data_IF_807892667717
#
_entry.id   IF_807892667717
#
_cell.length_a   1.000
_cell.length_b   1.000
_cell.length_c   1.000
_cell.angle_alpha   90.00
_cell.angle_beta   90.00
_cell.angle_gamma   90.00
#
_symmetry.space_group_name_H-M   'P 1'
#
loop_
_entity.id
_entity.type
_entity.pdbx_description
1 polymer ?
#
# COMPACT_ATOMS: atom_id res chain seq x y z
N UNK A 1 -7.48 3.83 -0.92
CA UNK A 1 -8.38 3.50 0.70
C UNK A 1 -9.19 4.89 1.10
N UNK A 2 -10.03 5.09 0.93
CA UNK A 2 -11.44 5.98 1.09
C UNK A 2 -11.36 6.13 3.00
N UNK A 3 -12.63 6.81 2.71
CA UNK A 3 -12.82 7.68 3.83
C UNK A 3 -14.44 7.02 3.93
N UNK A 4 -14.90 6.48 5.24
CA UNK A 4 -15.82 6.02 5.33
C UNK A 4 -16.91 6.34 6.94
N UNK A 5 -18.06 6.22 6.74
CA UNK A 5 -18.96 6.53 7.80
C UNK A 5 -19.02 5.41 8.75
N UNK A 6 -18.28 6.02 10.27
CA UNK A 6 -18.24 4.85 11.44
C UNK A 6 -20.02 4.40 12.18
N UNK A 7 -20.96 4.33 11.05
CA UNK A 7 -21.95 3.60 11.94
C UNK A 7 -21.69 3.34 13.35
N UNK A 8 -22.40 3.30 14.24
CA UNK A 8 -22.33 2.21 16.24
C UNK A 8 -23.36 1.15 15.61
N UNK A 9 -24.29 0.89 15.08
CA UNK A 9 -25.17 0.26 14.92
C UNK A 9 -24.53 -0.86 13.64
N UNK A 10 -23.85 -0.67 12.69
CA UNK A 10 -22.64 -1.36 11.75
C UNK A 10 -21.80 -0.85 11.87
N UNK A 11 -20.83 -1.80 13.00
CA UNK A 11 -19.24 -1.61 12.89
C UNK A 11 -18.42 -1.65 11.25
N UNK A 12 -17.95 -0.85 11.41
CA UNK A 12 -17.20 -0.45 10.12
C UNK A 12 -15.94 -1.78 9.82
N UNK A 13 -15.19 -1.31 11.26
CA UNK A 13 -14.39 -2.54 11.78
C UNK A 13 -14.35 -3.13 13.06
N UNK A 14 -14.44 -4.14 13.64
CA UNK A 14 -14.57 -4.77 14.31
C UNK A 14 -13.93 -4.62 16.17
N UNK A 15 -12.49 -4.00 15.85
CA UNK A 15 -11.79 -3.75 17.06
C UNK A 15 -10.97 -2.62 16.83
N UNK A 16 -11.16 -1.63 18.14
CA UNK A 16 -10.38 -0.60 18.40
C UNK A 16 -9.11 -1.15 19.23
N UNK A 17 -8.26 -1.02 18.67
CA UNK A 17 -6.72 -0.76 19.44
C UNK A 17 -6.25 0.23 20.45
N UNK A 18 -6.67 0.80 19.79
CA UNK A 18 -6.35 2.39 20.77
C UNK A 18 -7.94 3.45 21.09
N UNK A 19 -8.62 2.77 22.00
CA UNK A 19 -9.88 3.26 22.94
C UNK A 19 -9.41 4.66 23.31
N UNK A 20 -8.61 5.04 24.23
CA UNK A 20 -7.95 6.11 24.75
C UNK A 20 -7.34 6.98 23.98
N UNK A 21 -7.17 6.70 22.64
CA UNK A 21 -6.13 7.19 21.97
C UNK A 21 -4.74 7.19 22.17
N UNK A 22 -4.06 7.54 21.23
CA UNK A 22 -2.71 7.54 20.76
C UNK A 22 -2.09 8.82 20.65
N UNK A 23 -1.08 9.04 21.30
CA UNK A 23 -0.37 10.10 21.49
C UNK A 23 0.50 10.32 19.89
N UNK A 24 0.81 9.25 19.71
CA UNK A 24 2.09 8.90 18.18
C UNK A 24 1.46 8.28 17.38
N UNK A 25 -0.20 8.20 17.27
CA UNK A 25 -0.45 7.89 16.07
C UNK A 25 -0.05 7.96 14.65
N UNK A 26 0.51 7.18 14.15
CA UNK A 26 0.58 7.38 12.40
C UNK A 26 -0.33 7.03 11.74
N UNK A 27 -0.75 6.69 10.66
CA UNK A 27 -1.24 5.98 9.50
C UNK A 27 0.04 4.60 9.48
N UNK A 28 1.15 4.78 9.37
CA UNK A 28 1.78 2.92 9.09
C UNK A 28 1.97 2.21 10.82
N UNK A 29 2.17 3.11 11.64
CA UNK A 29 1.84 2.43 13.39
C UNK A 29 0.43 1.81 13.25
N UNK A 30 -0.50 2.10 12.52
CA UNK A 30 -1.79 1.67 12.86
C UNK A 30 -2.10 0.69 11.89
N UNK A 31 -1.66 0.61 10.68
CA UNK A 31 -1.64 -0.50 10.05
C UNK A 31 -0.73 -1.54 10.04
N UNK A 32 0.20 -1.54 10.83
CA UNK A 32 1.17 -2.71 11.23
C UNK A 32 0.56 -3.33 12.38
N UNK A 33 -0.07 -2.70 13.45
CA UNK A 33 -0.98 -3.12 14.62
C UNK A 33 -1.98 -3.88 14.17
N UNK A 34 -2.64 -3.72 13.04
CA UNK A 34 -3.71 -4.44 12.51
C UNK A 34 -2.91 -5.88 11.83
N UNK A 35 -1.84 -5.93 10.95
CA UNK A 35 -1.45 -6.60 10.42
C UNK A 35 -0.76 -7.55 11.74
N UNK A 36 -0.07 -7.37 12.43
CA UNK A 36 0.41 -8.06 14.01
C UNK A 36 -0.50 -8.77 13.95
N UNK A 37 -1.64 -8.29 14.43
CA UNK A 37 -3.01 -9.05 15.05
C UNK A 37 -3.63 -10.11 13.55
N UNK A 38 -3.03 -10.37 12.55
CA UNK A 38 -3.87 -10.99 11.77
C UNK A 38 -4.95 -10.74 11.10
N UNK A 39 -5.56 -8.90 10.99
CA UNK A 39 -6.50 -8.38 10.76
C UNK A 39 -6.09 -7.85 9.05
N UNK A 40 -7.25 -7.51 8.13
CA UNK A 40 -6.81 -7.24 6.60
C UNK A 40 -7.03 -5.93 6.49
N UNK A 41 -7.53 -4.79 7.61
CA UNK A 41 -7.74 -3.77 7.07
C UNK A 41 -7.48 -2.94 8.35
N UNK A 42 -6.86 -1.50 8.51
CA UNK A 42 -6.65 -0.66 9.65
C UNK A 42 -7.36 0.19 9.18
N UNK A 43 -8.26 0.89 10.18
CA UNK A 43 -9.00 2.31 10.02
C UNK A 43 -8.31 3.56 10.78
N UNK A 44 -8.14 4.67 10.51
CA UNK A 44 -7.71 5.76 11.23
C UNK A 44 -9.01 6.53 11.83
N UNK A 45 -9.59 6.66 13.03
CA UNK A 45 -10.67 8.18 13.40
C UNK A 45 -9.55 8.95 14.17
N UNK A 46 -10.20 10.46 13.69
CA UNK A 46 -10.20 11.39 14.76
C UNK A 46 -9.04 11.96 14.83
N UNK A 47 -7.76 11.48 14.03
CA UNK A 47 -6.41 11.87 14.55
C UNK A 47 -5.56 10.79 15.63
N UNK A 48 -6.24 10.11 16.64
CA UNK A 48 -5.54 9.29 17.71
C UNK A 48 -5.92 7.76 17.70
N UNK A 49 -6.69 7.53 16.95
CA UNK A 49 -7.80 6.24 17.26
C UNK A 49 -7.66 5.48 16.10
N UNK A 50 -7.24 3.97 16.30
CA UNK A 50 -6.87 2.69 15.42
C UNK A 50 -7.70 1.69 15.74
N UNK A 51 -8.41 1.23 14.44
CA UNK A 51 -8.97 0.06 14.15
C UNK A 51 -8.83 -0.63 13.39
N UNK A 52 -9.04 -2.25 13.52
CA UNK A 52 -8.50 -3.37 12.77
C UNK A 52 -10.30 -3.84 12.33
N UNK A 53 -10.16 -5.07 11.07
CA UNK A 53 -11.17 -5.81 11.01
C UNK A 53 -10.63 -6.87 9.52
N UNK A 54 -11.36 -7.69 9.53
CA UNK A 54 -11.30 -8.73 8.51
C UNK A 54 -11.27 -8.30 7.14
N UNK A 55 -12.83 -7.41 7.74
CA UNK A 55 -13.60 -7.15 6.30
C UNK A 55 -13.75 -5.27 6.83
N UNK A 56 -14.05 -4.69 6.01
CA UNK A 56 -15.01 -3.43 5.60
C UNK A 56 -16.12 -3.80 5.39
N UNK A 57 -17.35 -3.26 6.24
CA UNK A 57 -18.28 -2.70 5.87
C UNK A 57 -18.95 -1.30 6.30
N UNK A 58 -20.42 -1.16 6.17
CA UNK A 58 -20.34 0.67 6.38
C UNK A 58 -20.55 1.32 4.69
N UNK A 59 -20.93 2.22 4.58
CA UNK A 59 -20.73 3.10 3.37
C UNK A 59 -20.06 4.42 3.36
N UNK A 60 -19.78 4.80 2.33
CA UNK A 60 -18.85 5.61 1.88
C UNK A 60 -19.26 7.14 2.93
N UNK A 61 -18.34 7.64 3.20
CA UNK A 61 -18.50 9.21 3.84
C UNK A 61 -19.01 10.09 2.30
N UNK A 62 -20.43 11.01 2.47
CA UNK A 62 -20.59 11.96 1.30
C UNK A 62 -19.40 12.68 1.22
N UNK A 63 -18.73 13.51 1.99
CA UNK A 63 -17.47 14.26 2.00
C UNK A 63 -16.29 13.60 2.10
N UNK A 64 -14.97 13.46 1.27
CA UNK A 64 -14.27 12.79 1.73
C UNK A 64 -13.04 13.28 2.54
N UNK A 65 -13.25 14.94 2.39
CA UNK A 65 -12.52 16.27 2.83
C UNK A 65 -12.52 16.03 4.64
N UNK A 66 -13.90 15.32 5.23
CA UNK A 66 -14.07 15.32 6.56
C UNK A 66 -13.25 14.02 7.15
N UNK A 67 -12.59 13.43 6.40
CA UNK A 67 -11.23 12.30 7.16
C UNK A 67 -9.88 13.34 7.04
N UNK A 68 -10.06 14.65 6.80
CA UNK A 68 -8.50 15.28 7.10
C UNK A 68 -8.29 15.39 8.77
N UNK A 69 -8.34 14.82 9.74
CA UNK A 69 -8.06 15.18 11.20
C UNK A 69 -6.17 14.67 10.95
N UNK A 70 -5.87 15.51 11.44
CA UNK A 70 -4.08 15.25 10.95
C UNK A 70 -3.78 14.02 12.49
N UNK A 71 -3.02 13.45 12.29
CA UNK A 71 -2.34 12.39 12.81
C UNK A 71 -1.49 12.99 14.24
N UNK A 72 -1.66 12.44 15.24
CA UNK A 72 -1.18 12.89 16.78
C UNK A 72 0.11 12.75 16.50
N UNK A 73 1.18 11.56 15.87
CA UNK A 73 1.95 11.48 15.75
C UNK A 73 2.80 11.84 14.52
N UNK A 74 2.24 12.08 13.40
CA UNK A 74 2.75 12.98 12.21
C UNK A 74 1.69 13.74 11.40
N UNK A 75 1.94 14.61 11.91
CA UNK A 75 0.80 15.76 11.68
C UNK A 75 0.30 16.47 9.60
N UNK A 76 1.66 15.63 9.22
CA UNK A 76 1.43 15.95 7.69
C UNK A 76 0.70 14.66 6.88
N UNK A 77 0.12 14.01 8.21
CA UNK A 77 -0.92 12.68 7.22
C UNK A 77 -2.08 13.18 8.16
N UNK A 78 -2.92 11.75 7.48
CA UNK A 78 -4.70 12.16 8.20
C UNK A 78 -4.98 10.81 8.22
N UNK A 79 -5.80 10.71 9.72
CA UNK A 79 -5.95 9.77 10.18
C UNK A 79 -7.50 9.97 10.76
N UNK A 80 -8.51 10.02 9.17
CA UNK A 80 -9.79 10.06 9.72
C UNK A 80 -10.31 11.28 10.41
N UNK A 81 -11.86 11.04 10.76
CA UNK A 81 -12.54 12.39 11.64
C UNK A 81 -13.30 11.67 12.47
N UNK A 82 -13.57 12.92 13.28
CA UNK A 82 -14.57 12.35 14.26
C UNK A 82 -15.71 11.25 14.34
N UNK A 83 -16.67 11.24 13.06
CA UNK A 83 -17.14 10.14 13.06
C UNK A 83 -17.03 9.48 12.11
N UNK A 84 -15.41 9.51 11.51
CA UNK A 84 -15.24 8.67 9.83
C UNK A 84 -13.83 8.14 9.87
N UNK A 85 -14.19 7.37 9.05
CA UNK A 85 -12.81 6.30 9.24
C UNK A 85 -12.21 6.69 8.03
N UNK A 86 -10.86 6.71 8.10
CA UNK A 86 -9.83 6.31 6.78
C UNK A 86 -9.50 4.99 6.93
N UNK A 87 -9.80 4.13 5.88
CA UNK A 87 -9.41 2.94 6.00
C UNK A 87 -8.23 2.69 5.08
N UNK A 88 -7.30 1.82 5.39
CA UNK A 88 -6.33 1.46 5.25
C UNK A 88 -5.95 -0.15 4.76
N UNK A 89 -5.13 -0.68 3.94
CA UNK A 89 -4.94 -2.08 4.00
C UNK A 89 -3.74 -2.67 5.43
N UNK A 90 -4.33 -3.44 5.88
CA UNK A 90 -2.74 -4.00 6.91
C UNK A 90 -2.29 -4.61 6.10
N UNK A 91 -1.04 -4.49 6.48
CA UNK A 91 0.40 -4.78 5.53
C UNK A 91 1.50 -4.47 5.74
N UNK A 92 2.63 -5.49 6.44
CA UNK A 92 3.97 -5.28 7.05
C UNK A 92 4.79 -4.05 6.42
N UNK A 93 4.56 -3.60 4.78
CA UNK A 93 5.23 -2.72 4.11
C UNK A 93 4.47 -2.08 3.08
N UNK A 94 3.34 -1.68 3.72
CA UNK A 94 2.57 -0.53 2.38
C UNK A 94 3.54 0.35 2.56
N UNK A 95 3.88 1.17 1.40
CA UNK A 95 3.95 2.44 0.51
C UNK A 95 3.00 3.55 0.99
N UNK A 96 3.29 4.37 1.68
CA UNK A 96 2.14 5.14 2.37
C UNK A 96 1.87 5.97 0.78
N UNK A 97 0.57 5.97 0.72
CA UNK A 97 -0.02 6.11 -0.34
C UNK A 97 -0.32 8.09 -0.28
N UNK A 98 0.99 8.13 -1.01
CA UNK A 98 1.44 9.61 -1.46
C UNK A 98 1.89 9.15 -3.03
N UNK A 99 1.56 8.58 -3.75
CA UNK A 99 1.71 8.76 -5.12
C UNK A 99 0.15 8.14 -5.92
N UNK A 100 -0.94 8.84 -5.77
CA UNK A 100 -2.02 8.76 -6.03
C UNK A 100 -2.03 9.78 -7.39
N UNK A 101 -0.89 10.03 -7.44
CA UNK A 101 -0.98 11.40 -8.61
C UNK A 101 -0.37 10.87 -10.21
N UNK A 102 -1.78 10.39 -10.59
CA UNK A 102 -1.14 9.45 -11.83
C UNK A 102 -1.91 10.73 -13.18
N UNK A 103 -1.04 11.80 -12.77
CA UNK A 103 -1.07 13.04 -13.90
C UNK A 103 -0.56 12.00 -15.05
N UNK A 104 -0.99 12.14 -16.07
CA UNK A 104 -1.03 11.62 -17.65
C UNK A 104 0.09 11.75 -18.15
N UNK A 105 0.43 10.18 -18.22
CA UNK A 105 1.42 9.57 -19.41
C UNK A 105 0.93 9.85 -20.82
N UNK A 106 0.93 10.92 -21.06
CA UNK A 106 0.56 11.60 -22.43
C UNK A 106 2.06 13.03 -22.48
N UNK A 107 2.69 12.61 -23.89
CA UNK A 107 3.44 13.50 -24.72
C UNK A 107 4.45 12.82 -24.80
N UNK A 108 5.14 12.71 -25.72
CA UNK A 108 5.08 12.98 -27.39
C UNK A 108 6.09 11.82 -28.32
N UNK A 109 6.01 11.51 -29.73
CA UNK A 109 6.61 10.56 -29.97
C UNK A 109 8.56 10.34 -30.21
N UNK A 110 8.82 9.27 -30.83
CA UNK A 110 10.26 9.34 -30.81
C UNK A 110 9.94 8.89 -32.60
N UNK A 111 10.85 9.93 -33.42
CA UNK A 111 11.01 9.90 -34.51
C UNK A 111 11.04 8.45 -35.68
N UNK A 112 10.17 8.83 -36.67
CA UNK A 112 10.97 7.84 -37.88
C UNK A 112 11.56 7.55 -37.91
N UNK A 113 12.32 5.51 -38.10
CA UNK A 113 13.10 5.96 -38.88
C UNK A 113 12.34 3.91 -39.53
N UNK A 114 11.84 4.54 -41.16
CA UNK A 114 11.33 3.21 -41.94
C UNK A 114 13.28 2.71 -42.71
N UNK A 115 13.64 1.73 -42.25
CA UNK A 115 14.18 1.14 -42.69
C UNK A 115 13.81 -1.05 -42.86
N UNK A 116 13.32 -1.55 -43.58
CA UNK A 116 13.62 -2.57 -44.49
C UNK A 116 13.64 -3.75 -44.23
N UNK A 117 13.34 -4.68 -45.17
CA UNK A 117 13.59 -5.65 -44.98
C UNK A 117 14.79 -6.67 -45.18
N UNK A 118 15.59 -7.42 -44.56
CA UNK A 118 16.44 -8.19 -44.61
C UNK A 118 16.82 -9.71 -43.87
N UNK A 119 16.04 -10.40 -44.31
CA UNK A 119 16.43 -11.71 -44.12
C UNK A 119 17.64 -12.11 -43.83
N UNK A 120 18.54 -12.44 -42.46
CA UNK A 120 19.77 -12.74 -42.38
C UNK A 120 19.76 -14.28 -41.89
N UNK A 121 20.01 -14.85 -42.51
CA UNK A 121 20.50 -16.66 -41.96
C UNK A 121 21.07 -16.48 -40.69
N UNK A 122 20.33 -18.06 -39.56
CA UNK A 122 21.15 -18.39 -38.69
C UNK A 122 22.04 -19.40 -39.21
N UNK A 123 23.48 -19.69 -39.54
CA UNK A 123 24.00 -20.75 -39.60
C UNK A 123 24.76 -20.77 -38.01
N UNK A 124 24.29 -22.11 -37.07
CA UNK A 124 25.02 -23.31 -37.13
C UNK A 124 26.25 -22.99 -35.60
N UNK A 125 25.67 -23.45 -34.71
CA UNK A 125 26.76 -24.42 -34.00
C UNK A 125 28.11 -23.93 -32.75
N UNK A 126 27.60 -23.93 -31.30
CA UNK A 126 28.58 -25.31 -30.63
C UNK A 126 29.66 -24.52 -30.03
N UNK A 127 29.71 -24.88 -29.10
CA UNK A 127 31.44 -24.85 -28.30
C UNK A 127 31.43 -23.84 -27.44
N UNK A 128 32.06 -24.00 -25.74
CA UNK A 128 32.30 -24.77 -24.92
C UNK A 128 32.39 -24.51 -24.16
N UNK A 129 31.62 -25.78 -23.07
CA UNK A 129 31.41 -25.20 -21.24
C UNK A 129 32.80 -25.98 -20.42
N UNK A 130 34.00 -25.12 -20.31
CA UNK A 130 35.01 -25.90 -19.19
C UNK A 130 35.72 -24.55 -18.55
N UNK A 131 35.56 -24.55 -17.19
CA UNK A 131 36.86 -24.08 -16.39
C UNK A 131 36.53 -24.32 -14.95
N UNK A 132 36.73 -25.07 -14.21
CA UNK A 132 37.66 -25.31 -13.29
C UNK A 132 37.41 -24.64 -12.13
N UNK A 133 36.74 -25.44 -11.34
CA UNK A 133 36.94 -25.16 -9.79
C UNK A 133 37.33 -26.83 -9.15
N UNK A 134 37.98 -27.28 -9.13
CA UNK A 134 37.99 -28.90 -8.80
C UNK A 134 38.65 -28.75 -7.04
N UNK A 135 37.82 -29.46 -5.94
CA UNK A 135 37.76 -29.60 -5.15
C UNK A 135 38.35 -31.69 -5.04
N UNK A 136 39.22 -32.05 -4.61
CA UNK A 136 39.41 -33.33 -4.68
C UNK A 136 39.98 -34.06 -2.81
N UNK A 137 38.81 -34.98 -2.79
CA UNK A 137 38.94 -35.25 -1.36
C UNK A 137 39.84 -37.00 -1.32
N UNK A 138 40.74 -36.71 -0.73
CA UNK A 138 41.20 -38.24 0.36
C UNK A 138 41.66 -39.42 -0.53
N UNK A 139 42.94 -39.81 -0.21
CA UNK A 139 43.87 -41.09 0.09
C UNK A 139 44.25 -41.58 -1.44
#
# INVERSE_FOLDING_TARGET
MGCYVKDPEMPLLGTNLTPNGDPYLSVPKCWQYCYRRFYQYAGLQNGNQCWCGSYVGGEWATNQTDCNSPCTGNPSTFCGGPALLQIYKAEENAPSAIAAGDAGATTTPASDAKRDSGAFKNPGMFWNRLGLFGWNSEQ
#
